data_IF_657313996347
#
_entry.id   IF_657313996347
#
_cell.length_a   1.000
_cell.length_b   1.000
_cell.length_c   1.000
_cell.angle_alpha   90.00
_cell.angle_beta   90.00
_cell.angle_gamma   90.00
#
_symmetry.space_group_name_H-M   'P 1'
#
loop_
_entity.id
_entity.type
_entity.pdbx_description
1 polymer ?
#
# COMPACT_ATOMS: atom_id res chain seq x y z
N UNK A 1 -17.15 -6.59 -13.05
CA UNK A 1 -16.59 -6.15 -12.38
C UNK A 1 -16.48 -6.60 -11.00
N UNK A 2 -17.22 -7.81 -11.12
CA UNK A 2 -17.61 -8.65 -9.90
C UNK A 2 -16.93 -9.40 -9.65
N UNK A 3 -16.56 -10.29 -11.41
CA UNK A 3 -15.87 -11.51 -11.36
C UNK A 3 -14.72 -11.39 -11.32
N UNK A 4 -13.93 -10.01 -11.30
CA UNK A 4 -12.36 -9.62 -10.77
C UNK A 4 -12.05 -9.70 -8.89
N UNK A 5 -12.86 -9.06 -8.64
CA UNK A 5 -13.36 -9.08 -7.25
C UNK A 5 -13.38 -10.39 -6.38
N UNK A 6 -14.39 -10.87 -6.72
CA UNK A 6 -14.66 -12.83 -6.82
C UNK A 6 -12.94 -13.52 -6.46
N UNK A 7 -12.64 -13.22 -7.54
CA UNK A 7 -11.39 -13.88 -8.08
C UNK A 7 -9.86 -13.24 -7.04
N UNK A 8 -10.08 -12.22 -6.74
CA UNK A 8 -9.46 -12.09 -6.17
C UNK A 8 -9.44 -11.53 -4.27
N UNK A 9 -10.42 -12.24 -4.10
CA UNK A 9 -11.13 -12.40 -3.04
C UNK A 9 -10.73 -14.38 -2.83
N UNK A 10 -10.52 -15.38 -3.97
CA UNK A 10 -10.31 -16.22 -3.57
C UNK A 10 -9.31 -16.65 -3.11
N UNK A 11 -8.28 -15.48 -4.32
CA UNK A 11 -6.56 -15.98 -4.05
C UNK A 11 -6.23 -15.43 -2.68
N UNK A 12 -7.40 -14.10 -1.64
CA UNK A 12 -7.11 -13.75 -0.41
C UNK A 12 -7.30 -15.15 0.25
N UNK A 13 -8.31 -15.91 0.29
CA UNK A 13 -8.59 -16.97 1.22
C UNK A 13 -8.28 -17.97 1.10
N UNK A 14 -7.07 -18.69 0.29
CA UNK A 14 -6.32 -19.37 -0.35
C UNK A 14 -4.83 -19.12 0.02
N UNK A 15 -4.55 -17.77 0.61
CA UNK A 15 -3.10 -17.25 0.64
C UNK A 15 -2.80 -16.69 -0.68
N UNK A 16 -3.22 -17.35 -1.57
CA UNK A 16 -2.17 -16.73 -3.66
C UNK A 16 -1.98 -15.24 -3.64
N UNK A 17 -3.08 -14.86 -3.21
CA UNK A 17 -2.93 -13.29 -2.99
C UNK A 17 -1.47 -12.55 -2.91
N UNK A 18 -1.02 -13.20 -1.89
CA UNK A 18 0.31 -12.74 -0.89
C UNK A 18 1.55 -12.96 -1.88
N UNK A 19 1.44 -13.98 -2.66
CA UNK A 19 1.90 -14.88 -3.21
C UNK A 19 3.16 -16.11 -2.75
N UNK A 20 4.18 -16.54 -2.81
CA UNK A 20 4.71 -17.65 -2.10
C UNK A 20 5.55 -17.10 -1.06
N UNK A 21 4.80 -17.56 0.21
CA UNK A 21 4.98 -17.21 1.56
C UNK A 21 6.02 -18.51 2.00
N UNK A 22 7.44 -19.07 1.86
CA UNK A 22 8.27 -19.58 2.29
C UNK A 22 9.05 -19.83 3.57
N UNK A 23 9.03 -19.02 4.21
CA UNK A 23 9.52 -18.42 5.06
C UNK A 23 8.67 -17.65 6.29
N UNK A 24 7.67 -17.69 6.74
CA UNK A 24 7.06 -16.14 7.65
C UNK A 24 7.44 -16.37 8.87
N UNK A 25 7.48 -15.07 9.03
CA UNK A 25 7.86 -14.45 10.91
C UNK A 25 6.96 -15.32 11.50
N UNK A 26 7.81 -15.33 12.93
CA UNK A 26 7.12 -16.13 14.17
C UNK A 26 6.40 -15.04 14.62
N UNK A 27 6.49 -13.81 14.67
CA UNK A 27 5.84 -13.03 15.33
C UNK A 27 5.49 -11.84 14.11
N UNK A 28 3.86 -11.28 14.59
CA UNK A 28 3.55 -10.23 13.76
C UNK A 28 3.80 -8.86 14.56
N UNK A 29 3.58 -7.85 13.66
CA UNK A 29 4.30 -6.28 14.17
C UNK A 29 3.61 -5.95 13.39
N UNK A 30 2.79 -4.81 13.66
CA UNK A 30 2.05 -3.96 13.16
C UNK A 30 2.59 -2.33 12.77
N UNK A 31 2.19 -2.15 11.79
CA UNK A 31 3.34 -0.47 11.23
C UNK A 31 1.95 0.24 10.70
N UNK A 32 1.77 1.46 10.73
CA UNK A 32 1.38 2.65 9.95
C UNK A 32 1.93 2.96 8.93
N UNK A 33 1.61 3.20 7.62
CA UNK A 33 1.68 3.47 6.35
C UNK A 33 0.65 5.08 5.90
N UNK A 34 1.74 6.05 6.63
CA UNK A 34 0.52 7.47 5.62
C UNK A 34 1.41 7.88 5.16
N UNK A 35 0.48 9.36 4.07
CA UNK A 35 0.89 10.00 3.28
C UNK A 35 -0.30 10.98 3.03
N UNK A 36 0.64 12.33 3.18
CA UNK A 36 0.03 13.40 2.13
C UNK A 36 0.39 13.75 0.86
N UNK A 37 -0.56 14.65 -0.43
CA UNK A 37 0.09 14.59 -1.22
C UNK A 37 -1.20 15.28 -2.46
N UNK A 38 -1.48 15.23 -3.90
CA UNK A 38 -2.00 15.36 -4.63
C UNK A 38 -2.56 14.42 -5.23
N UNK A 39 -3.63 14.42 -5.66
CA UNK A 39 -4.59 13.50 -6.75
C UNK A 39 -5.10 14.09 -7.31
N UNK A 40 -4.59 13.21 -9.06
CA UNK A 40 -4.84 14.04 -10.09
C UNK A 40 -5.75 13.57 -10.81
N UNK A 41 -6.64 13.64 -11.59
CA UNK A 41 -7.94 13.12 -11.52
C UNK A 41 -7.42 12.54 -13.54
N UNK A 42 -7.42 11.68 -13.90
CA UNK A 42 -7.53 10.93 -15.00
C UNK A 42 -8.49 11.70 -16.15
N UNK A 43 -9.53 11.90 -15.94
CA UNK A 43 -10.77 12.11 -16.62
C UNK A 43 -10.39 13.42 -17.82
N UNK A 44 -9.94 14.70 -16.52
CA UNK A 44 -10.03 16.31 -16.55
C UNK A 44 -8.61 16.97 -16.30
N UNK A 45 -7.83 15.64 -15.60
CA UNK A 45 -6.36 16.29 -14.90
C UNK A 45 -6.94 17.36 -13.86
N UNK A 46 -8.19 18.10 -13.05
CA UNK A 46 -8.04 18.46 -11.89
C UNK A 46 -7.26 18.00 -10.99
N UNK A 47 -6.98 18.58 -9.97
CA UNK A 47 -5.89 18.18 -8.67
C UNK A 47 -6.69 18.47 -7.52
N UNK A 48 -6.74 17.48 -6.63
CA UNK A 48 -7.17 17.66 -5.48
C UNK A 48 -6.07 16.90 -4.39
N UNK A 49 -6.52 17.82 -2.61
CA UNK A 49 -5.71 16.93 -1.87
C UNK A 49 -5.96 15.73 -1.67
N UNK A 50 -4.67 14.48 -1.33
CA UNK A 50 -5.09 13.60 -0.71
C UNK A 50 -4.05 13.47 0.56
N UNK A 51 -4.97 12.17 1.24
CA UNK A 51 -4.65 12.17 2.63
C UNK A 51 -4.80 10.45 2.57
N UNK A 52 -4.19 9.91 2.93
CA UNK A 52 -4.04 8.47 3.07
C UNK A 52 -3.03 7.27 4.53
N UNK A 53 -3.80 6.82 5.31
CA UNK A 53 -3.67 6.08 6.26
C UNK A 53 -3.77 4.44 6.27
N UNK A 54 -2.77 3.52 6.39
CA UNK A 54 -2.74 2.45 6.15
C UNK A 54 -2.08 1.77 7.36
N UNK A 55 -2.75 0.37 7.57
CA UNK A 55 -1.94 -0.31 8.81
C UNK A 55 -2.23 -1.77 8.47
N UNK A 56 -0.26 -2.00 8.20
CA UNK A 56 -0.13 -3.34 7.21
C UNK A 56 0.25 -4.37 8.52
N UNK A 57 0.52 -5.20 8.61
CA UNK A 57 1.32 -6.75 9.27
C UNK A 57 2.53 -7.25 8.43
N UNK A 58 3.43 -7.91 9.17
CA UNK A 58 4.16 -8.64 8.40
C UNK A 58 3.33 -10.21 7.91
N UNK A 59 4.19 -10.80 6.49
CA UNK A 59 4.03 -11.84 6.54
C UNK A 59 5.42 -12.40 6.55
N UNK A 60 6.28 -12.19 6.05
CA UNK A 60 7.31 -12.70 5.88
C UNK A 60 8.72 -11.28 5.44
N UNK A 61 9.59 -10.91 6.78
CA UNK A 61 10.22 -10.34 6.10
C UNK A 61 12.01 -10.49 6.21
N UNK A 62 12.27 -12.51 5.66
CA UNK A 62 13.38 -12.48 5.45
C UNK A 62 13.88 -12.46 4.17
N UNK A 63 14.72 -12.45 3.36
CA UNK A 63 15.21 -11.74 2.26
C UNK A 63 15.25 -10.88 1.74
N UNK A 64 15.74 -10.20 0.25
CA UNK A 64 15.40 -9.31 -0.46
C UNK A 64 13.93 -8.25 -0.64
N UNK A 65 13.29 -9.33 -0.07
CA UNK A 65 11.60 -9.19 -0.75
C UNK A 65 11.19 -9.40 0.83
N UNK A 66 10.57 -8.21 1.60
CA UNK A 66 9.68 -8.60 2.86
C UNK A 66 8.07 -7.78 2.52
N UNK A 67 7.44 -8.78 2.32
CA UNK A 67 5.69 -8.99 2.40
C UNK A 67 4.93 -8.96 3.35
N UNK A 68 3.99 -7.64 3.13
CA UNK A 68 2.73 -7.57 4.43
C UNK A 68 1.85 -7.39 3.50
N UNK A 69 0.75 -7.95 4.58
CA UNK A 69 -0.30 -7.41 4.38
C UNK A 69 -0.74 -6.39 4.82
N UNK A 70 -2.06 -5.99 3.88
CA UNK A 70 -2.80 -4.24 4.94
C UNK A 70 -3.65 -4.86 5.13
N UNK A 71 -4.36 -4.56 6.55
CA UNK A 71 -5.33 -5.13 7.30
C UNK A 71 -6.20 -3.85 7.84
N UNK A 72 -5.96 -2.81 6.86
CA UNK A 72 -7.02 -2.06 6.94
C UNK A 72 -6.38 -0.52 6.38
N UNK A 73 -7.30 0.56 6.58
CA UNK A 73 -6.65 1.49 5.99
C UNK A 73 -7.69 2.38 4.95
N UNK A 74 -7.47 3.12 4.91
CA UNK A 74 -8.48 4.63 4.37
C UNK A 74 -7.37 6.06 3.21
N UNK A 75 -8.25 5.88 1.89
CA UNK A 75 -7.77 7.10 1.69
C UNK A 75 -8.81 7.88 1.14
N UNK A 76 -8.54 9.33 1.50
CA UNK A 76 -9.41 10.73 1.68
C UNK A 76 -8.69 11.39 0.37
N UNK A 77 -9.37 11.52 -1.13
CA UNK A 77 -9.03 12.73 -1.66
C UNK A 77 -10.84 13.44 -1.59
N UNK A 78 -10.23 14.71 -1.85
CA UNK A 78 -10.99 16.01 -1.97
C UNK A 78 -12.22 15.30 -0.52
N UNK A 79 -13.51 15.39 -0.88
CA UNK A 79 -14.47 15.17 0.01
C UNK A 79 -14.98 13.22 0.11
N UNK A 80 -14.34 12.57 -0.81
CA UNK A 80 -14.51 11.38 -1.30
C UNK A 80 -13.54 9.97 -0.28
N UNK A 81 -14.01 9.74 0.20
CA UNK A 81 -13.89 8.59 1.26
C UNK A 81 -13.96 7.03 0.60
N UNK A 82 -12.40 6.94 0.51
CA UNK A 82 -12.10 5.19 0.24
C UNK A 82 -11.44 4.08 1.27
N UNK A 83 -12.30 3.18 1.84
CA UNK A 83 -11.63 2.10 2.72
C UNK A 83 -11.23 1.40 2.04
N UNK A 84 -9.79 1.18 2.46
CA UNK A 84 -9.18 0.21 2.06
C UNK A 84 -9.58 -1.41 2.57
N UNK A 85 -10.32 -2.31 1.59
CA UNK A 85 -10.60 -3.92 2.22
C UNK A 85 -9.99 -4.95 2.26
N UNK A 86 -8.97 -4.57 1.24
CA UNK A 86 -7.34 -5.86 1.58
C UNK A 86 -6.68 -5.23 0.52
N UNK A 87 -5.32 -5.53 1.22
CA UNK A 87 -3.97 -5.09 0.53
C UNK A 87 -2.60 -6.00 0.85
N UNK A 88 -1.62 -5.69 -0.09
CA UNK A 88 -0.58 -6.08 0.18
C UNK A 88 0.46 -5.28 -0.01
N UNK A 89 1.67 -4.88 0.55
CA UNK A 89 3.30 -4.19 0.53
C UNK A 89 3.73 -5.02 0.22
N UNK A 90 4.81 -5.23 -0.45
CA UNK A 90 6.25 -5.63 -0.71
C UNK A 90 7.02 -4.51 -0.94
N UNK A 91 8.27 -5.28 -0.64
CA UNK A 91 9.53 -3.77 -0.23
C UNK A 91 10.52 -4.59 -0.76
N UNK A 92 10.97 -4.12 -2.25
CA UNK A 92 12.23 -5.03 -2.33
C UNK A 92 13.61 -4.01 -1.95
N UNK A 93 14.39 -4.47 -1.09
CA UNK A 93 15.74 -3.95 -1.21
C UNK A 93 16.94 -4.58 -1.67
N UNK A 94 17.76 -3.47 -2.53
CA UNK A 94 19.08 -3.88 -3.08
C UNK A 94 19.97 -3.87 -1.59
N UNK A 95 20.30 -3.71 -0.42
CA UNK A 95 21.00 -3.21 0.22
C UNK A 95 21.81 -1.86 0.49
N UNK A 96 21.71 -1.03 -1.25
CA UNK A 96 22.74 -0.42 -1.10
C UNK A 96 22.09 0.82 -0.94
N UNK A 97 21.54 1.37 -0.98
CA UNK A 97 20.61 2.65 -0.41
C UNK A 97 19.13 3.09 -0.72
N UNK A 98 18.17 2.59 -1.62
CA UNK A 98 17.50 2.87 -1.75
C UNK A 98 16.10 1.69 -2.00
N UNK A 99 15.16 1.70 -0.90
CA UNK A 99 14.24 0.47 -1.07
C UNK A 99 12.75 0.77 -2.02
N UNK A 100 12.79 0.14 -2.61
CA UNK A 100 11.53 0.41 -3.80
C UNK A 100 10.16 -0.17 -3.15
N UNK A 101 9.47 0.06 -2.99
CA UNK A 101 7.94 0.17 -2.00
C UNK A 101 6.84 -0.62 -3.19
N UNK A 102 6.03 -1.72 -2.98
CA UNK A 102 5.05 -1.30 -4.30
C UNK A 102 3.26 -1.92 -3.09
N UNK A 103 2.88 -1.07 -3.03
CA UNK A 103 1.59 -1.20 -2.62
C UNK A 103 0.49 -1.56 -3.61
N UNK A 104 -0.08 -2.27 -3.33
CA UNK A 104 -1.67 -3.18 -4.01
C UNK A 104 -2.65 -3.20 -3.29
N UNK A 105 -3.59 -2.55 -3.62
CA UNK A 105 -4.85 -3.46 -2.42
C UNK A 105 -5.97 -2.84 -3.41
N UNK A 106 -7.09 -3.28 -2.62
CA UNK A 106 -8.63 -2.92 -3.46
C UNK A 106 -9.26 -1.73 -2.36
N UNK A 107 -9.79 -0.96 -3.01
CA UNK A 107 -11.01 0.33 -1.85
C UNK A 107 -12.32 0.02 -2.44
N UNK A 108 -12.65 0.70 -1.74
CA UNK A 108 -14.30 0.33 -1.45
C UNK A 108 -14.75 2.18 -1.25
N UNK A 109 -15.62 2.73 -2.33
CA UNK A 109 -15.93 4.10 -2.12
C UNK A 109 -17.20 3.72 -1.46
N UNK A 110 -17.87 4.70 -0.91
CA UNK A 110 -18.98 5.19 -0.17
C UNK A 110 -20.41 4.24 -0.82
N UNK A 111 -20.52 4.60 -2.11
CA UNK A 111 -21.43 3.81 -2.75
C UNK A 111 -20.93 1.91 -3.06
N UNK A 112 -19.97 1.57 -2.29
CA UNK A 112 -19.44 0.23 -2.29
C UNK A 112 -18.90 0.01 -3.82
N UNK A 113 -18.74 1.00 -4.68
CA UNK A 113 -17.53 0.45 -6.10
C UNK A 113 -16.60 -0.29 -5.44
N UNK A 114 -15.92 -0.67 -5.92
CA UNK A 114 -14.50 -1.60 -5.53
C UNK A 114 -13.81 -1.22 -6.55
N UNK A 115 -12.52 -0.56 -6.84
CA UNK A 115 -11.30 -0.11 -7.06
C UNK A 115 -9.97 -0.23 -6.64
N UNK A 116 -9.11 -0.71 -7.86
CA UNK A 116 -7.78 -1.35 -7.23
C UNK A 116 -6.79 0.05 -7.39
N UNK A 117 -6.16 0.15 -6.15
CA UNK A 117 -4.82 0.99 -5.59
C UNK A 117 -3.36 0.58 -6.02
N UNK A 118 -2.71 1.48 -6.34
CA UNK A 118 -1.12 0.89 -6.81
C UNK A 118 -0.50 1.92 -6.44
N UNK A 119 0.22 1.79 -5.94
CA UNK A 119 1.50 3.03 -5.06
C UNK A 119 2.81 2.30 -5.38
N UNK A 120 2.93 2.95 -6.29
CA UNK A 120 5.00 3.13 -6.19
C UNK A 120 5.68 4.01 -4.95
N UNK A 121 6.30 3.10 -4.19
CA UNK A 121 6.99 4.56 -2.92
C UNK A 121 8.46 4.24 -3.03
N UNK A 122 9.33 5.32 -2.55
CA UNK A 122 10.30 5.35 -2.26
C UNK A 122 11.10 5.31 -1.08
N UNK A 123 11.89 4.43 -0.49
CA UNK A 123 12.45 4.79 0.89
C UNK A 123 14.26 5.83 0.64
N UNK A 124 14.82 6.82 1.15
CA UNK A 124 15.63 6.97 0.93
C UNK A 124 16.66 6.45 2.04
N UNK A 125 16.48 5.22 2.89
CA UNK A 125 16.87 4.60 3.90
C UNK A 125 16.47 3.49 3.69
N UNK A 126 17.01 2.58 3.56
CA UNK A 126 16.99 0.26 3.72
C UNK A 126 15.62 0.24 4.68
N UNK A 127 15.24 -0.58 4.12
CA UNK A 127 14.18 -0.97 5.38
C UNK A 127 14.37 -2.82 5.45
N UNK A 128 15.33 -3.12 5.58
CA UNK A 128 15.72 -4.39 6.29
C UNK A 128 15.09 -4.91 7.52
N UNK A 129 14.40 -5.54 7.59
CA UNK A 129 13.95 -6.51 8.69
C UNK A 129 13.03 -5.31 9.41
N UNK A 130 13.37 -5.36 10.69
CA UNK A 130 12.95 -4.54 11.59
C UNK A 130 12.40 -2.63 11.54
N UNK A 131 11.55 -2.12 11.04
CA UNK A 131 11.45 -0.80 10.84
C UNK A 131 11.74 -0.12 11.52
N UNK A 132 12.53 -0.27 13.38
CA UNK A 132 12.74 -0.08 14.23
C UNK A 132 11.76 1.14 14.81
N UNK A 133 12.08 2.29 15.71
CA UNK A 133 10.90 3.24 16.42
C UNK A 133 10.86 4.22 16.03
N UNK A 134 11.72 4.77 15.09
CA UNK A 134 11.44 6.12 14.46
C UNK A 134 10.96 5.78 13.17
N UNK A 135 9.93 6.72 12.75
CA UNK A 135 9.50 7.22 11.39
C UNK A 135 10.39 7.10 10.53
N UNK A 136 10.40 6.62 9.23
CA UNK A 136 10.63 6.24 8.21
C UNK A 136 10.01 7.40 6.68
N UNK A 137 10.54 8.10 6.67
CA UNK A 137 10.37 9.06 5.78
C UNK A 137 9.93 8.22 4.17
N UNK A 138 9.05 8.52 3.32
CA UNK A 138 8.44 7.71 2.38
C UNK A 138 7.78 8.74 1.41
N UNK A 139 8.29 8.75 0.05
CA UNK A 139 7.88 9.75 -1.06
C UNK A 139 6.93 8.53 -1.63
N UNK A 140 5.76 9.15 -2.60
CA UNK A 140 4.84 8.29 -3.20
C UNK A 140 5.27 8.61 -4.37
N UNK A 141 5.78 8.35 -5.17
CA UNK A 141 6.16 8.54 -6.73
C UNK A 141 5.32 7.61 -7.63
N UNK A 142 5.43 8.61 -9.07
CA UNK A 142 4.74 7.60 -10.41
C UNK A 142 5.35 6.27 -10.71
N UNK A 143 4.84 5.78 -11.42
CA UNK A 143 3.15 5.12 -11.23
C UNK A 143 2.51 5.10 -9.92
N UNK A 144 1.58 5.69 -9.61
CA UNK A 144 0.76 5.78 -8.11
C UNK A 144 -0.32 6.39 -8.63
N UNK A 145 -1.49 4.95 -8.61
CA UNK A 145 -3.05 5.40 -8.89
C UNK A 145 -4.02 4.54 -8.17
N UNK A 146 -4.90 5.31 -8.44
CA UNK A 146 -6.62 4.55 -8.06
C UNK A 146 -6.93 4.19 -9.16
N UNK A 147 -7.53 3.30 -9.79
CA UNK A 147 -7.55 2.69 -11.39
C UNK A 147 -8.82 3.35 -11.68
N UNK A 148 -8.53 3.84 -13.06
CA UNK A 148 -9.48 5.09 -13.50
C UNK A 148 -9.96 5.68 -13.28
N UNK A 149 -9.42 6.58 -12.38
CA UNK A 149 -9.77 7.53 -11.55
C UNK A 149 -8.59 8.54 -10.89
N UNK A 150 -7.57 8.01 -10.45
CA UNK A 150 -6.59 9.41 -9.89
C UNK A 150 -5.05 8.72 -10.15
N UNK A 151 -4.36 9.87 -10.59
CA UNK A 151 -3.11 9.89 -10.37
C UNK A 151 -2.31 10.04 -8.97
N UNK A 152 -1.71 9.52 -8.17
CA UNK A 152 -0.84 10.02 -7.01
C UNK A 152 -0.26 10.31 -6.78
N UNK A 153 0.67 11.28 -6.14
CA UNK A 153 1.96 11.70 -5.69
C UNK A 153 1.79 11.84 -4.01
N UNK A 154 3.25 11.65 -3.21
CA UNK A 154 2.89 12.42 -2.08
C UNK A 154 4.21 12.30 -1.08
N UNK A 155 4.20 12.57 0.25
CA UNK A 155 5.39 12.01 1.19
C UNK A 155 4.47 11.62 2.28
N UNK A 156 5.46 10.48 2.77
CA UNK A 156 4.91 9.80 3.55
C UNK A 156 5.67 9.53 4.81
N UNK A 157 5.13 8.51 5.84
CA UNK A 157 5.56 7.96 6.65
C UNK A 157 5.28 6.49 7.22
N UNK A 158 6.46 5.58 7.01
CA UNK A 158 6.30 4.75 7.44
C UNK A 158 6.53 4.29 9.17
N UNK A 159 5.39 3.83 10.09
CA UNK A 159 5.81 3.73 11.77
C UNK A 159 5.38 2.63 12.42
N UNK A 160 5.72 2.25 12.99
CA UNK A 160 5.15 1.12 14.23
C UNK A 160 3.81 1.49 14.92
N UNK A 161 3.10 0.41 14.57
CA UNK A 161 1.44 1.16 14.37
C UNK A 161 1.60 0.81 16.61
#
# INVERSE_FOLDING_TARGET
MEQRLQSLLEKLQTGQYYGDISQPDSEIKSYDVSFDGTATSLSDGSAQNVKAKFVIENLSTKDYIATFKVTGGQVQIGQTTYDLAFGKIRIMSDHTAKDSILLIGNLIDEQGNSNGIRLSISSAQSLDGDFGQQPIDLTVVQPSKIAGQWLLEGNGKLSLS
#
